data_IF_702984500867
#
_entry.id   IF_702984500867
#
_cell.length_a   1.000
_cell.length_b   1.000
_cell.length_c   1.000
_cell.angle_alpha   90.00
_cell.angle_beta   90.00
_cell.angle_gamma   90.00
#
_symmetry.space_group_name_H-M   'P 1'
#
loop_
_entity.id
_entity.type
_entity.pdbx_description
1 polymer ?
#
# COMPACT_ATOMS: atom_id res chain seq x y z
N UNK A 1 17.04 -32.14 -48.24
CA UNK A 1 17.23 -33.40 -46.77
C UNK A 1 17.84 -32.99 -45.56
N UNK A 2 18.93 -33.20 -44.88
CA UNK A 2 20.03 -32.89 -43.73
C UNK A 2 19.67 -31.12 -43.21
N UNK A 3 20.00 -29.73 -44.76
CA UNK A 3 20.22 -28.95 -43.97
C UNK A 3 18.83 -28.59 -43.84
N UNK A 4 17.32 -29.02 -44.74
CA UNK A 4 15.83 -28.30 -44.79
C UNK A 4 15.50 -28.69 -43.19
N UNK A 5 15.80 -30.07 -42.51
CA UNK A 5 15.28 -30.25 -41.34
C UNK A 5 16.27 -29.23 -40.06
N UNK A 6 17.43 -28.49 -40.53
CA UNK A 6 17.54 -27.88 -39.31
C UNK A 6 16.98 -26.50 -39.33
N UNK A 7 17.04 -25.78 -41.16
CA UNK A 7 16.27 -24.59 -41.26
C UNK A 7 14.65 -24.55 -40.90
N UNK A 8 13.89 -25.47 -40.88
CA UNK A 8 12.56 -25.96 -40.34
C UNK A 8 12.60 -25.88 -38.86
N UNK A 9 13.40 -26.54 -37.92
CA UNK A 9 13.90 -26.64 -36.71
C UNK A 9 14.24 -25.22 -35.96
N UNK A 10 14.97 -23.95 -36.65
CA UNK A 10 15.40 -23.05 -35.97
C UNK A 10 14.31 -22.06 -36.06
N UNK A 11 13.51 -22.28 -37.38
CA UNK A 11 12.09 -21.49 -37.59
C UNK A 11 11.14 -21.40 -36.59
N UNK A 12 10.73 -22.65 -36.56
CA UNK A 12 9.89 -23.33 -34.94
C UNK A 12 10.60 -22.70 -34.06
N UNK A 13 11.87 -22.91 -33.62
CA UNK A 13 12.67 -22.37 -31.94
C UNK A 13 12.15 -20.96 -32.27
N UNK A 14 12.42 -19.83 -33.36
CA UNK A 14 12.35 -18.35 -33.64
C UNK A 14 11.17 -18.09 -33.38
N UNK A 15 9.97 -18.94 -34.25
CA UNK A 15 8.74 -18.66 -33.62
C UNK A 15 7.72 -18.87 -32.20
N UNK A 16 8.36 -19.76 -32.00
CA UNK A 16 7.69 -20.05 -29.91
C UNK A 16 8.63 -18.65 -29.20
N UNK A 17 9.92 -18.24 -29.81
CA UNK A 17 10.09 -17.57 -28.72
C UNK A 17 9.67 -16.41 -29.17
N UNK A 18 9.14 -15.80 -30.57
CA UNK A 18 8.57 -14.65 -30.72
C UNK A 18 7.19 -14.31 -29.92
N UNK A 19 6.22 -15.64 -29.99
CA UNK A 19 5.40 -16.15 -29.63
C UNK A 19 5.58 -15.61 -27.93
N UNK A 20 6.49 -15.67 -27.20
CA UNK A 20 6.55 -16.12 -25.79
C UNK A 20 6.87 -14.19 -25.73
N UNK A 21 7.56 -13.73 -26.08
CA UNK A 21 7.64 -12.28 -26.87
C UNK A 21 6.52 -11.44 -26.60
N UNK A 22 5.87 -11.94 -27.53
CA UNK A 22 4.78 -11.04 -27.65
C UNK A 22 3.13 -11.64 -26.58
N UNK A 23 3.33 -12.77 -26.04
CA UNK A 23 3.07 -12.93 -24.16
C UNK A 23 3.30 -12.30 -23.62
N UNK A 24 4.41 -11.96 -23.16
CA UNK A 24 4.89 -11.27 -22.19
C UNK A 24 4.87 -9.26 -22.05
N UNK A 25 4.84 -9.05 -23.51
CA UNK A 25 4.62 -7.75 -23.93
C UNK A 25 3.08 -7.31 -23.69
N UNK A 26 2.29 -8.62 -24.20
CA UNK A 26 0.49 -8.56 -23.82
C UNK A 26 0.50 -8.07 -22.68
N UNK A 27 1.18 -8.66 -21.67
CA UNK A 27 0.49 -9.40 -20.53
C UNK A 27 1.60 -7.89 -19.35
N UNK A 28 2.47 -7.30 -19.77
CA UNK A 28 3.43 -6.52 -19.03
C UNK A 28 2.10 -5.03 -19.72
N UNK A 29 1.61 -5.22 -20.69
CA UNK A 29 0.67 -4.09 -21.22
C UNK A 29 -0.62 -4.25 -20.27
N UNK A 30 -1.25 -5.58 -19.78
CA UNK A 30 -1.82 -5.49 -19.43
C UNK A 30 -2.33 -5.01 -17.68
N UNK A 31 -0.78 -5.63 -17.16
CA UNK A 31 -0.73 -5.08 -15.63
C UNK A 31 -0.32 -3.66 -15.61
N UNK A 32 0.18 -2.83 -16.67
CA UNK A 32 0.62 -1.35 -16.58
C UNK A 32 -1.07 -1.21 -16.17
N UNK A 33 -2.16 -1.36 -17.13
CA UNK A 33 -3.20 -1.05 -17.47
C UNK A 33 -3.79 -0.91 -15.98
N UNK A 34 -3.56 -1.96 -15.26
CA UNK A 34 -4.59 -2.35 -13.81
C UNK A 34 -3.83 -1.50 -12.50
N UNK A 35 -2.55 -1.42 -13.09
CA UNK A 35 -1.48 -0.64 -12.07
C UNK A 35 -2.34 1.22 -12.39
N UNK A 36 -3.17 1.40 -13.25
CA UNK A 36 -2.91 2.24 -13.78
C UNK A 36 -4.50 2.61 -13.24
N UNK A 37 -5.38 1.98 -13.45
CA UNK A 37 -6.57 1.85 -12.83
C UNK A 37 -6.68 1.86 -10.96
N UNK A 38 -6.03 0.76 -10.59
CA UNK A 38 -5.96 0.75 -9.44
C UNK A 38 -5.19 1.81 -8.14
N UNK A 39 -4.51 2.32 -9.02
CA UNK A 39 -3.60 3.88 -8.48
C UNK A 39 -4.32 4.42 -8.49
N UNK A 40 -5.05 4.79 -9.60
CA UNK A 40 -5.98 6.23 -9.73
C UNK A 40 -7.31 5.71 -8.95
N UNK A 41 -7.83 4.68 -8.59
CA UNK A 41 -8.98 4.10 -7.53
C UNK A 41 -8.06 4.80 -6.26
N UNK A 42 -7.13 4.37 -5.96
CA UNK A 42 -5.99 4.42 -4.13
C UNK A 42 -5.91 5.81 -4.11
N UNK A 43 -5.53 6.54 -5.03
CA UNK A 43 -5.26 8.38 -4.97
C UNK A 43 -6.37 8.70 -4.55
N UNK A 44 -7.95 8.62 -5.42
CA UNK A 44 -9.14 9.41 -5.72
C UNK A 44 -9.66 8.81 -4.21
N UNK A 45 -9.61 7.53 -3.99
CA UNK A 45 -10.54 7.21 -2.47
C UNK A 45 -9.97 6.96 -1.10
N UNK A 46 -8.57 6.97 -1.27
CA UNK A 46 -7.74 6.96 0.08
C UNK A 46 -6.77 8.21 0.13
N UNK A 47 -5.92 8.74 -0.83
CA UNK A 47 -5.19 9.76 -0.38
C UNK A 47 -5.65 11.09 -0.43
N UNK A 48 -6.38 11.20 -1.93
CA UNK A 48 -7.43 12.59 -1.47
C UNK A 48 -7.58 13.04 -0.41
N UNK A 49 -8.70 12.14 -0.07
CA UNK A 49 -9.81 12.74 1.55
C UNK A 49 -8.69 12.74 2.40
N UNK A 50 -7.47 12.13 2.56
CA UNK A 50 -6.64 12.19 3.60
C UNK A 50 -5.87 13.18 3.64
N UNK A 51 -5.11 13.96 2.43
CA UNK A 51 -4.67 14.78 1.85
C UNK A 51 -5.38 16.48 2.25
N UNK A 52 -6.53 16.04 1.75
CA UNK A 52 -7.58 16.88 2.16
C UNK A 52 -7.39 17.40 3.79
N UNK A 53 -7.52 16.51 4.60
CA UNK A 53 -7.77 16.92 5.52
C UNK A 53 -6.42 17.74 6.53
N UNK A 54 -5.45 17.01 5.87
CA UNK A 54 -3.55 17.65 6.27
C UNK A 54 -4.31 19.17 5.68
N UNK A 55 -4.47 19.06 4.60
CA UNK A 55 -4.42 20.83 4.19
C UNK A 55 -5.11 21.91 4.97
N UNK A 56 -6.48 20.95 5.27
CA UNK A 56 -7.33 21.57 6.00
C UNK A 56 -6.63 22.19 7.61
N UNK A 57 -5.96 21.01 8.08
CA UNK A 57 -5.45 21.28 9.13
C UNK A 57 -3.86 22.27 9.40
N UNK A 58 -3.29 22.24 8.06
CA UNK A 58 -2.19 23.16 7.86
C UNK A 58 -2.91 25.10 7.89
N UNK A 59 -3.94 24.67 6.59
CA UNK A 59 -4.18 26.19 6.43
C UNK A 59 -5.16 27.04 7.98
N UNK A 60 -5.75 25.47 8.76
CA UNK A 60 -6.48 26.39 10.42
C UNK A 60 -5.06 26.61 10.93
N UNK A 61 -3.76 26.30 10.89
CA UNK A 61 -2.47 26.79 11.48
C UNK A 61 -2.53 27.95 10.79
N UNK A 62 -2.95 28.69 9.93
CA UNK A 62 -2.30 30.00 9.12
C UNK A 62 -1.00 29.65 8.01
N UNK A 63 -1.00 28.60 7.81
CA UNK A 63 -0.38 28.91 6.35
C UNK A 63 -0.99 28.93 4.88
N UNK A 64 -0.49 29.72 4.27
CA UNK A 64 -1.17 29.27 2.60
C UNK A 64 -0.72 28.41 2.04
N UNK A 65 -1.09 27.60 1.69
CA UNK A 65 -0.93 25.84 1.27
C UNK A 65 -2.06 26.52 -0.48
N UNK A 66 -1.19 25.40 -1.39
CA UNK A 66 -1.70 24.97 -2.44
C UNK A 66 -2.10 23.13 -2.45
N UNK A 67 -2.63 22.40 -2.59
CA UNK A 67 -3.26 20.85 -3.27
C UNK A 67 -3.42 21.14 -4.55
N UNK A 68 -2.16 20.13 -4.89
CA UNK A 68 -2.23 19.91 -6.49
C UNK A 68 -2.52 18.21 -6.32
N UNK A 69 -3.51 17.44 -7.17
CA UNK A 69 -3.37 16.49 -7.87
C UNK A 69 -2.71 16.37 -8.96
N UNK A 70 -2.17 15.35 -9.11
CA UNK A 70 -1.25 14.94 -10.23
C UNK A 70 -1.48 13.69 -11.02
N UNK A 71 -1.12 14.06 -12.22
CA UNK A 71 -2.04 13.13 -13.30
C UNK A 71 -0.39 12.62 -14.20
N UNK A 72 -0.68 11.51 -14.16
CA UNK A 72 -0.08 10.97 -15.19
C UNK A 72 -0.96 10.39 -16.80
N UNK A 73 -0.61 10.63 -17.85
CA UNK A 73 -0.76 10.21 -19.21
C UNK A 73 -0.13 8.92 -19.73
N UNK A 74 -1.06 7.81 -19.59
CA UNK A 74 -0.70 6.76 -19.82
C UNK A 74 -0.47 6.57 -21.00
N UNK A 75 1.23 5.95 -21.66
CA UNK A 75 1.41 5.57 -22.34
C UNK A 75 0.43 4.82 -23.77
N UNK A 76 -0.29 4.19 -22.90
CA UNK A 76 -1.12 2.76 -23.87
C UNK A 76 -2.38 2.86 -24.29
N UNK A 77 -3.28 3.71 -23.69
CA UNK A 77 -4.28 4.29 -24.05
C UNK A 77 -4.89 5.92 -24.25
N UNK A 78 -3.50 6.53 -23.71
CA UNK A 78 -3.73 7.87 -24.10
C UNK A 78 -4.78 8.72 -22.78
N UNK A 79 -4.98 8.16 -21.99
CA UNK A 79 -5.96 8.37 -21.07
C UNK A 79 -5.18 9.29 -19.68
N UNK A 80 -5.10 10.24 -18.97
CA UNK A 80 -5.19 10.75 -17.90
C UNK A 80 -5.86 9.90 -16.21
N UNK A 81 -4.58 9.39 -15.73
CA UNK A 81 -4.99 9.26 -14.52
C UNK A 81 -4.40 9.63 -13.76
N UNK A 82 -5.30 9.96 -12.36
CA UNK A 82 -5.03 10.38 -11.57
C UNK A 82 -3.71 9.05 -10.34
N UNK A 83 -2.22 9.85 -10.22
CA UNK A 83 -1.60 9.15 -9.96
C UNK A 83 -0.73 9.50 -8.04
N UNK A 84 -1.46 10.76 -7.72
CA UNK A 84 -1.17 11.04 -6.86
C UNK A 84 -1.45 12.32 -6.16
N UNK A 85 -0.71 13.16 -5.01
CA UNK A 85 -1.11 14.44 -4.37
C UNK A 85 -0.13 15.54 -4.25
N UNK A 86 -0.47 16.37 -3.97
CA UNK A 86 1.17 16.87 -3.76
C UNK A 86 0.72 18.04 -2.69
N UNK A 87 0.62 18.65 -1.57
CA UNK A 87 0.61 19.65 -1.13
C UNK A 87 1.96 20.91 -0.65
N UNK A 88 1.18 22.05 -1.21
CA UNK A 88 3.01 22.80 -1.19
C UNK A 88 2.33 23.95 0.17
N UNK A 89 3.54 24.26 1.06
CA UNK A 89 3.56 25.51 1.87
C UNK A 89 4.37 26.34 2.01
N UNK A 90 4.67 27.37 3.07
CA UNK A 90 5.36 28.15 3.16
C UNK A 90 5.74 28.00 4.68
N UNK A 91 6.75 27.37 4.93
CA UNK A 91 6.83 27.12 6.87
C UNK A 91 8.16 27.85 7.12
N UNK A 92 8.58 28.69 7.74
CA UNK A 92 9.81 29.52 8.32
C UNK A 92 10.39 29.97 7.34
N UNK A 93 9.95 30.80 6.13
CA UNK A 93 10.79 31.06 4.96
C UNK A 93 11.21 30.06 3.94
N UNK A 94 10.82 28.94 4.30
CA UNK A 94 11.17 27.51 3.09
C UNK A 94 10.28 26.90 2.63
N UNK A 95 9.72 26.91 1.40
CA UNK A 95 8.69 25.82 1.25
C UNK A 95 8.88 24.69 1.15
N UNK A 96 8.33 24.36 1.64
CA UNK A 96 7.92 22.75 1.74
C UNK A 96 6.85 22.33 0.77
N UNK A 97 7.12 20.93 0.60
CA UNK A 97 6.36 20.00 0.02
C UNK A 97 6.23 18.85 0.52
N UNK A 98 4.93 18.05 0.62
CA UNK A 98 4.47 16.97 0.92
C UNK A 98 3.88 16.58 0.13
N UNK A 99 4.48 15.02 -0.73
CA UNK A 99 3.55 14.30 -1.96
C UNK A 99 2.79 12.96 -1.47
N UNK A 100 2.42 12.28 -2.02
CA UNK A 100 2.28 10.64 -2.11
C UNK A 100 1.71 10.85 -3.86
N UNK A 101 2.82 9.73 -4.25
CA UNK A 101 2.94 9.48 -5.83
C UNK A 101 3.08 8.25 -6.21
N UNK A 102 1.80 7.57 -7.26
CA UNK A 102 2.22 6.53 -7.26
C UNK A 102 2.93 5.96 -8.62
N UNK A 103 3.65 4.35 -8.27
CA UNK A 103 4.42 4.20 -9.80
C UNK A 103 3.40 2.53 -10.07
N UNK A 104 2.28 3.18 -10.98
CA UNK A 104 1.42 1.85 -11.63
C UNK A 104 2.32 0.24 -12.41
N UNK A 105 3.43 0.90 -12.36
CA UNK A 105 4.60 -0.38 -13.14
C UNK A 105 4.81 -1.49 -11.92
N UNK A 106 5.04 -0.97 -10.76
CA UNK A 106 5.93 -1.49 -9.86
C UNK A 106 4.48 -1.73 -8.41
N UNK A 107 3.48 -1.24 -8.61
CA UNK A 107 2.39 -0.96 -8.04
C UNK A 107 2.60 -0.23 -6.52
N UNK A 108 3.37 0.35 -6.61
CA UNK A 108 3.75 1.16 -5.10
C UNK A 108 3.38 2.42 -5.31
N UNK A 109 3.36 3.17 -3.92
CA UNK A 109 3.23 4.11 -3.56
C UNK A 109 4.62 5.07 -2.69
N UNK A 110 5.05 6.44 -3.29
CA UNK A 110 6.29 6.82 -2.34
C UNK A 110 5.46 8.01 -1.61
N UNK A 111 5.84 8.70 -0.65
CA UNK A 111 5.31 9.09 0.56
C UNK A 111 7.29 10.29 0.42
N UNK A 112 7.00 11.33 -0.09
CA UNK A 112 7.68 12.36 0.05
C UNK A 112 7.61 13.44 0.64
N UNK A 113 8.59 13.72 1.25
CA UNK A 113 8.33 15.21 2.71
C UNK A 113 9.92 16.20 1.81
N UNK A 114 9.48 17.35 0.94
CA UNK A 114 10.81 18.31 0.82
C UNK A 114 10.86 19.30 1.53
N UNK A 115 12.12 20.24 1.74
CA UNK A 115 12.19 21.35 2.33
C UNK A 115 12.34 21.45 4.02
N UNK A 116 12.46 20.23 4.47
CA UNK A 116 13.06 19.65 5.81
C UNK A 116 14.39 19.50 5.89
N UNK A 117 15.54 19.22 6.86
CA UNK A 117 16.64 19.30 6.80
C UNK A 117 17.01 17.40 6.74
N UNK A 118 16.21 17.01 6.70
CA UNK A 118 16.47 15.02 6.58
C UNK A 118 15.44 15.04 5.85
N UNK A 119 15.45 15.20 4.21
CA UNK A 119 13.87 14.77 3.46
C UNK A 119 13.97 13.36 3.56
N UNK A 120 12.34 12.87 3.40
CA UNK A 120 11.84 12.03 3.45
C UNK A 120 11.11 11.23 2.38
N UNK A 121 11.62 10.07 2.03
CA UNK A 121 11.03 9.10 1.02
C UNK A 121 10.58 8.13 1.76
N UNK A 122 9.56 7.31 1.82
CA UNK A 122 8.62 6.36 2.63
C UNK A 122 7.79 5.40 1.45
N UNK A 123 8.58 4.37 1.50
CA UNK A 123 7.57 3.57 -0.16
C UNK A 123 6.64 2.48 0.48
N UNK A 124 5.48 2.47 -0.36
CA UNK A 124 4.71 1.25 0.18
C UNK A 124 4.05 0.68 -0.78
N UNK A 125 4.22 -0.50 -0.59
CA UNK A 125 3.16 -1.28 -1.65
C UNK A 125 1.41 -0.71 -1.35
N UNK A 126 0.77 -0.63 -2.93
CA UNK A 126 -0.55 -0.45 -2.83
C UNK A 126 -1.60 -1.28 -2.23
N UNK A 127 -1.27 -2.41 -1.39
CA UNK A 127 -2.26 -3.13 -0.68
C UNK A 127 -1.94 -2.40 0.67
N UNK A 128 -0.83 -2.20 1.13
CA UNK A 128 -0.49 -1.58 2.75
C UNK A 128 -1.14 0.60 2.53
N UNK A 129 -1.65 0.94 1.47
CA UNK A 129 -2.09 2.76 1.32
C UNK A 129 -3.17 2.21 1.70
N UNK A 130 -3.57 2.52 3.25
CA UNK A 130 -5.03 2.30 3.72
C UNK A 130 -5.05 3.99 4.54
N UNK A 131 -6.05 4.42 4.62
CA UNK A 131 -6.43 5.60 5.08
C UNK A 131 -5.71 6.06 6.50
N UNK A 132 -5.73 5.11 7.57
CA UNK A 132 -5.10 5.07 9.28
C UNK A 132 -3.69 5.06 8.63
N UNK A 133 -2.65 4.31 8.08
CA UNK A 133 -1.46 4.34 8.01
C UNK A 133 -0.59 5.62 7.46
N UNK A 134 -1.67 6.39 6.36
CA UNK A 134 -1.00 7.08 6.42
C UNK A 134 -1.34 8.36 6.81
N UNK A 135 -2.45 8.63 7.65
CA UNK A 135 -2.29 9.22 8.56
C UNK A 135 -1.54 9.83 10.07
N UNK A 136 -1.47 8.58 10.20
CA UNK A 136 -0.16 8.28 11.21
C UNK A 136 0.80 8.53 10.86
N UNK A 137 1.47 8.35 9.52
CA UNK A 137 2.58 8.30 9.43
C UNK A 137 2.89 10.88 8.95
N UNK A 138 1.72 10.62 8.48
CA UNK A 138 1.58 12.13 8.11
C UNK A 138 1.89 13.08 9.65
N UNK A 139 0.93 11.98 10.47
CA UNK A 139 1.12 12.67 11.62
C UNK A 139 1.75 12.89 12.40
N UNK A 140 3.01 11.61 12.62
CA UNK A 140 4.32 11.77 13.33
C UNK A 140 5.35 12.73 12.26
N UNK A 141 5.43 12.58 11.30
CA UNK A 141 6.14 13.71 10.47
C UNK A 141 5.57 15.38 11.02
N UNK A 142 4.23 15.63 10.81
CA UNK A 142 3.69 16.99 11.13
C UNK A 142 4.26 17.20 12.76
N UNK A 143 3.93 16.64 13.70
CA UNK A 143 4.21 16.79 15.23
C UNK A 143 5.69 16.99 15.54
N UNK A 144 6.45 16.40 14.74
CA UNK A 144 7.66 16.01 14.38
C UNK A 144 8.67 17.37 13.85
N UNK A 145 8.03 17.53 12.79
CA UNK A 145 8.79 19.09 11.66
C UNK A 145 7.90 20.10 11.92
N UNK A 146 6.71 19.89 11.79
CA UNK A 146 5.60 21.28 12.05
C UNK A 146 4.88 21.43 13.49
N UNK A 147 5.45 21.79 14.23
CA UNK A 147 4.68 21.49 15.44
C UNK A 147 3.07 22.91 16.01
N UNK A 148 3.64 23.41 14.47
CA UNK A 148 2.57 24.43 14.97
C UNK A 148 1.14 24.41 14.09
N UNK A 149 1.53 23.00 13.40
CA UNK A 149 0.24 22.66 12.49
C UNK A 149 -0.07 21.48 13.44
N UNK A 150 -1.78 21.73 13.79
CA UNK A 150 -2.58 20.59 14.95
C UNK A 150 -3.25 19.75 13.85
N UNK A 151 -2.87 18.48 13.62
CA UNK A 151 -2.50 17.58 12.50
C UNK A 151 -3.73 16.39 13.51
N UNK A 152 -4.94 16.10 13.68
CA UNK A 152 -5.80 15.30 13.83
C UNK A 152 -6.79 15.21 13.16
N UNK A 153 -6.81 13.08 13.35
CA UNK A 153 -7.84 12.79 12.45
C UNK A 153 -8.92 11.87 13.63
N UNK A 154 -10.34 11.72 13.01
CA UNK A 154 -10.98 10.56 13.92
C UNK A 154 -10.61 9.09 13.05
N UNK A 155 -10.16 8.40 14.37
CA UNK A 155 -9.65 7.13 14.02
C UNK A 155 -11.61 5.97 13.74
N UNK A 156 -11.92 5.39 12.71
CA UNK A 156 -12.80 4.55 12.72
C UNK A 156 -13.03 3.35 13.85
N UNK A 157 -14.24 3.30 14.43
CA UNK A 157 -14.63 1.93 15.09
C UNK A 157 -13.87 1.02 15.29
N UNK A 158 -13.63 0.80 13.81
CA UNK A 158 -12.85 -0.87 13.19
C UNK A 158 -11.37 -0.69 13.35
N UNK A 159 -10.82 0.53 12.90
CA UNK A 159 -9.64 0.67 13.03
C UNK A 159 -9.37 0.83 14.26
N UNK A 160 -9.86 1.82 15.54
CA UNK A 160 -9.48 1.59 16.88
C UNK A 160 -9.91 0.30 17.57
N UNK A 161 -10.71 -0.66 16.86
CA UNK A 161 -10.62 -1.74 17.52
C UNK A 161 -9.66 -2.70 17.06
N UNK A 162 -8.38 -3.10 15.62
CA UNK A 162 -7.74 -3.18 15.36
C UNK A 162 -5.95 -2.45 15.85
N UNK A 163 -6.58 -1.20 16.47
CA UNK A 163 -5.20 -0.47 17.28
C UNK A 163 -5.09 -0.77 18.45
N UNK A 164 -5.98 -1.74 18.97
CA UNK A 164 -5.81 -2.48 19.99
C UNK A 164 -4.72 -3.47 20.46
N UNK A 165 -4.59 -4.19 19.01
CA UNK A 165 -3.60 -5.43 19.22
C UNK A 165 -2.51 -5.10 18.74
N UNK A 166 -1.33 -5.23 19.06
CA UNK A 166 0.15 -5.08 18.76
C UNK A 166 0.70 -6.37 17.96
N UNK A 167 1.53 -6.48 17.18
CA UNK A 167 2.33 -7.61 16.58
C UNK A 167 3.35 -7.66 17.11
N UNK A 168 4.24 -9.17 17.09
CA UNK A 168 3.47 -10.06 16.46
C UNK A 168 2.16 -10.74 17.04
N UNK A 169 1.12 -11.14 15.82
CA UNK A 169 0.05 -11.97 16.09
C UNK A 169 0.37 -13.39 15.75
N UNK A 170 0.06 -14.34 17.00
CA UNK A 170 0.49 -15.56 16.95
C UNK A 170 -1.13 -16.26 17.06
N UNK A 171 -1.34 -17.51 16.14
CA UNK A 171 -2.15 -18.35 15.68
C UNK A 171 -1.89 -19.24 16.97
N UNK A 172 -3.01 -19.76 17.99
CA UNK A 172 -2.87 -20.48 18.36
C UNK A 172 -4.20 -22.06 18.39
N UNK A 173 -3.56 -23.49 18.48
CA UNK A 173 -4.35 -24.53 18.22
C UNK A 173 -4.76 -25.00 19.82
N UNK A 174 -5.39 -25.43 20.29
CA UNK A 174 -6.11 -25.91 21.41
C UNK A 174 -6.64 -26.98 21.00
N UNK A 175 -5.73 -28.15 21.47
CA UNK A 175 -6.12 -30.11 21.33
C UNK A 175 -6.51 -30.27 22.83
N UNK A 176 -7.92 -30.15 23.12
CA UNK A 176 -8.44 -30.40 24.90
C UNK A 176 -7.46 -30.31 26.02
N UNK A 177 -6.99 -28.83 25.64
CA UNK A 177 -6.56 -28.59 26.57
C UNK A 177 -5.11 -28.06 26.55
N UNK A 178 -4.40 -28.62 25.96
CA UNK A 178 -3.20 -28.76 25.16
C UNK A 178 -2.90 -27.28 24.37
N UNK A 179 -2.81 -26.12 24.50
CA UNK A 179 -2.35 -25.12 23.80
C UNK A 179 -0.95 -24.63 22.58
N UNK A 180 -1.29 -24.74 21.84
CA UNK A 180 0.49 -24.91 21.21
C UNK A 180 0.44 -23.66 20.09
N UNK A 181 1.19 -22.81 20.00
CA UNK A 181 1.61 -21.77 19.07
C UNK A 181 1.75 -22.42 17.39
N UNK A 182 0.98 -22.46 16.46
CA UNK A 182 0.57 -22.89 14.78
C UNK A 182 1.76 -21.93 14.29
N UNK A 183 1.47 -20.83 14.57
CA UNK A 183 1.81 -19.75 13.40
C UNK A 183 2.50 -18.86 14.04
N UNK A 184 3.29 -17.45 13.95
CA UNK A 184 3.49 -16.23 14.33
C UNK A 184 3.70 -15.32 12.88
N UNK A 185 2.92 -14.18 13.07
CA UNK A 185 2.69 -13.53 11.38
C UNK A 185 3.00 -11.86 12.41
N UNK A 186 3.49 -11.30 11.66
CA UNK A 186 3.64 -9.56 11.45
C UNK A 186 1.53 -8.73 11.34
N UNK A 187 1.26 -9.36 10.52
CA UNK A 187 -0.03 -8.82 10.14
C UNK A 187 -0.97 -9.54 10.48
N UNK A 188 -2.41 -8.94 11.14
CA UNK A 188 -3.42 -9.36 11.70
C UNK A 188 -4.26 -10.36 10.47
N UNK A 189 -4.46 -9.50 9.33
CA UNK A 189 -4.58 -10.21 8.55
C UNK A 189 -4.20 -11.77 7.66
N UNK A 190 -2.85 -11.68 8.21
CA UNK A 190 -2.20 -13.35 7.76
C UNK A 190 -2.47 -14.00 8.97
N UNK A 191 -2.47 -13.75 10.19
CA UNK A 191 -3.06 -14.39 11.38
C UNK A 191 -4.17 -14.81 11.14
N UNK A 192 -5.45 -14.13 10.49
CA UNK A 192 -6.20 -14.72 10.47
C UNK A 192 -6.81 -15.25 9.27
N UNK A 193 -5.71 -14.94 7.99
CA UNK A 193 -5.83 -16.30 6.90
C UNK A 193 -5.57 -17.77 7.58
N UNK A 194 -4.19 -17.62 7.95
CA UNK A 194 -3.43 -18.49 8.59
C UNK A 194 -4.44 -19.53 9.50
N UNK A 195 -5.25 -18.93 10.53
CA UNK A 195 -6.41 -19.02 11.92
C UNK A 195 -7.45 -19.88 10.99
N UNK A 196 -8.10 -18.95 9.54
CA UNK A 196 -9.03 -19.55 8.82
C UNK A 196 -8.65 -21.06 8.36
N UNK A 197 -7.08 -21.24 7.18
CA UNK A 197 -6.71 -22.46 7.07
C UNK A 197 -6.56 -23.55 8.15
N UNK A 198 -6.04 -23.31 9.33
CA UNK A 198 -5.94 -24.44 10.13
C UNK A 198 -6.95 -24.75 10.48
N UNK A 199 -8.56 -23.54 11.06
CA UNK A 199 -9.72 -23.82 11.22
C UNK A 199 -10.14 -25.01 10.59
N UNK A 200 -10.04 -25.18 9.07
CA UNK A 200 -10.62 -26.16 8.15
C UNK A 200 -9.72 -27.46 8.01
N UNK A 201 -8.18 -27.39 8.16
CA UNK A 201 -7.58 -28.32 8.42
C UNK A 201 -8.04 -29.40 9.57
N UNK A 202 -8.35 -28.96 10.79
CA UNK A 202 -8.01 -29.55 12.20
C UNK A 202 -9.87 -30.03 11.92
N UNK A 203 -10.49 -28.97 11.18
CA UNK A 203 -11.74 -29.17 11.29
C UNK A 203 -12.58 -28.41 12.76
N UNK A 204 -12.36 -28.02 13.86
CA UNK A 204 -12.49 -27.49 14.99
C UNK A 204 -12.06 -25.71 14.78
N UNK A 205 -13.14 -25.12 14.17
CA UNK A 205 -13.38 -23.76 14.44
C UNK A 205 -12.84 -22.81 16.16
N UNK A 206 -13.87 -23.67 16.89
CA UNK A 206 -13.50 -23.74 18.34
C UNK A 206 -12.17 -23.62 19.06
N UNK A 207 -11.27 -24.36 18.61
CA UNK A 207 -9.95 -25.04 19.04
C UNK A 207 -9.03 -23.81 18.65
N UNK A 208 -9.18 -23.11 17.53
CA UNK A 208 -8.59 -22.18 16.98
C UNK A 208 -8.64 -20.64 17.73
N UNK A 209 -7.26 -19.83 18.13
CA UNK A 209 -7.13 -18.54 18.61
C UNK A 209 -6.28 -17.96 18.00
N UNK A 210 -6.39 -16.30 17.90
CA UNK A 210 -5.49 -15.17 17.23
C UNK A 210 -5.57 -14.51 18.50
N UNK A 211 -3.98 -14.26 19.11
CA UNK A 211 -3.98 -13.26 19.90
C UNK A 211 -2.36 -12.50 19.58
N UNK A 212 -2.52 -11.29 20.24
CA UNK A 212 -1.46 -10.47 19.64
C UNK A 212 -0.24 -10.44 20.85
N UNK A 213 0.68 -9.86 20.87
CA UNK A 213 1.76 -9.93 21.67
C UNK A 213 1.94 -9.70 22.96
N UNK A 214 0.74 -9.05 23.13
CA UNK A 214 0.54 -9.15 25.03
C UNK A 214 -0.38 -9.66 25.53
N UNK A 215 -1.03 -10.93 24.51
CA UNK A 215 -1.95 -12.70 24.83
C UNK A 215 -2.84 -11.85 24.86
N UNK A 216 -3.42 -10.79 24.40
CA UNK A 216 -4.86 -10.14 24.18
C UNK A 216 -5.74 -10.89 23.12
N UNK A 217 -6.67 -11.69 23.68
CA UNK A 217 -7.51 -12.50 22.44
C UNK A 217 -8.03 -11.76 21.54
N UNK A 218 -8.03 -11.70 20.25
CA UNK A 218 -8.82 -11.13 19.16
C UNK A 218 -9.37 -11.21 18.43
N UNK A 219 -9.75 -12.93 18.18
CA UNK A 219 -10.51 -14.02 17.80
C UNK A 219 -10.45 -15.40 17.63
#
# INVERSE_FOLDING_TARGET
>A
MQQEISAEKNAETEAVKAAKEEDSQIWERQNFMLGCDEMERITDDVIVPVFSKLARAVKDSGFTMDIILMDCESPLDKKLYNVGVRLNFEYHHKAIEISIVADPSDFTFTLSIYGIEDEIADEFNFHEVVPLLIQKQLKSHIEKHFPEVEYTFPIGRTDAAFEKYSPPYRVQYDDNGNVSDVATTQTLHEAANMGSTFAKMFKKEDAITVIDANDAVIC
#
